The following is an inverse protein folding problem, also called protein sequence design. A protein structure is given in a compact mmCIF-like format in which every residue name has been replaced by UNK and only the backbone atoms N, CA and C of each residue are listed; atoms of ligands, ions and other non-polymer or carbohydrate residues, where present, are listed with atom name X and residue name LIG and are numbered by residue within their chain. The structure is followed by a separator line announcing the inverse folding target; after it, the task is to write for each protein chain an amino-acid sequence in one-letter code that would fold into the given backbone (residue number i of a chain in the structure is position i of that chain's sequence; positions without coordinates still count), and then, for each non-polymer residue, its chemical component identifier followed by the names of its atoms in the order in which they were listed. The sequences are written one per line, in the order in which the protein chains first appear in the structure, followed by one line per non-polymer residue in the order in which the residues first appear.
data_IF_954793388014
#
_entry.id   IF_954793388014
#
_cell.length_a   1.000
_cell.length_b   1.000
_cell.length_c   1.000
_cell.angle_alpha   90.00
_cell.angle_beta   90.00
_cell.angle_gamma   90.00
#
_symmetry.space_group_name_H-M   'P 1'
#
loop_
_entity.id
_entity.type
_entity.pdbx_description
1 polymer ?
#
# COMPACT_ATOMS: atom_id res chain seq x y z
N UNK A 1 5.80 4.01 12.63
CA UNK A 1 5.24 3.85 13.69
C UNK A 1 5.75 4.49 15.47
N UNK A 2 4.76 5.20 15.85
CA UNK A 2 5.31 5.35 17.15
C UNK A 2 5.92 4.75 18.02
N UNK A 3 6.54 5.01 18.82
CA UNK A 3 7.56 3.96 19.87
C UNK A 3 6.17 3.40 21.09
N UNK A 4 5.21 4.49 21.46
CA UNK A 4 4.00 4.23 22.26
C UNK A 4 2.45 4.78 21.41
N UNK A 5 2.08 3.76 20.65
CA UNK A 5 0.58 4.04 20.47
C UNK A 5 -0.52 4.45 20.80
N UNK A 6 -1.02 5.95 20.44
CA UNK A 6 -2.48 5.62 21.44
C UNK A 6 -3.26 5.16 21.20
N UNK A 7 -4.87 4.31 21.64
CA UNK A 7 -5.94 4.22 21.68
C UNK A 7 -6.60 5.29 20.61
N UNK A 8 -7.26 4.57 20.16
CA UNK A 8 -8.13 5.28 18.58
C UNK A 8 -7.64 6.04 18.07
N UNK A 9 -5.97 6.07 17.85
CA UNK A 9 -5.49 6.80 16.86
C UNK A 9 -5.15 6.03 15.77
N UNK A 10 -5.42 6.55 14.45
CA UNK A 10 -5.17 6.17 13.05
C UNK A 10 -3.39 6.32 12.87
N UNK A 11 -2.47 5.81 12.90
CA UNK A 11 -0.94 6.17 12.29
C UNK A 11 -0.99 5.36 10.67
N UNK A 12 -1.03 6.40 9.90
CA UNK A 12 -0.63 6.14 8.88
C UNK A 12 1.05 6.68 8.12
N UNK A 13 1.39 4.76 7.59
CA UNK A 13 2.93 5.22 7.63
C UNK A 13 2.85 6.48 5.92
N UNK A 14 4.03 6.87 6.44
CA UNK A 14 4.87 7.53 5.25
C UNK A 14 4.63 6.51 4.02
N UNK A 15 3.94 7.09 3.14
CA UNK A 15 3.80 6.46 1.59
C UNK A 15 4.70 7.36 0.32
N UNK A 16 5.73 6.41 0.39
CA UNK A 16 6.73 7.22 -1.13
C UNK A 16 6.19 6.28 -2.40
N UNK A 17 6.17 7.76 -3.10
CA UNK A 17 5.41 7.39 -4.30
C UNK A 17 6.71 7.27 -5.22
N UNK A 18 6.49 5.71 -5.74
CA UNK A 18 7.35 4.97 -6.63
C UNK A 18 6.95 4.87 -8.14
N UNK A 19 5.85 5.80 -8.80
CA UNK A 19 5.15 5.98 -9.88
C UNK A 19 4.02 5.36 -10.07
N UNK A 20 3.64 5.21 -11.53
CA UNK A 20 2.57 4.38 -11.77
C UNK A 20 2.65 3.50 -12.75
N UNK A 21 2.13 2.17 -12.58
CA UNK A 21 2.07 1.31 -13.76
C UNK A 21 1.28 1.40 -14.78
N UNK A 22 1.17 0.86 -15.76
CA UNK A 22 0.15 0.72 -16.83
C UNK A 22 -0.90 0.44 -17.01
N UNK A 23 -2.24 1.22 -17.39
CA UNK A 23 -3.59 1.00 -17.18
C UNK A 23 -4.02 -0.34 -16.65
N UNK A 24 -3.33 -1.40 -17.64
CA UNK A 24 -3.63 -2.42 -17.61
C UNK A 24 -2.95 -3.36 -16.93
N UNK A 25 -1.83 -3.25 -16.27
CA UNK A 25 -1.22 -3.51 -15.17
C UNK A 25 -2.05 -3.65 -13.67
N UNK A 26 -2.43 -2.37 -13.94
CA UNK A 26 -3.03 -1.65 -12.34
C UNK A 26 -4.57 -2.39 -12.79
N UNK A 27 -5.22 -2.60 -12.91
CA UNK A 27 -6.03 -3.34 -13.17
C UNK A 27 -6.47 -3.89 -13.08
N UNK A 28 -5.53 -5.23 -13.29
CA UNK A 28 -4.81 -6.86 -13.12
C UNK A 28 -4.72 -6.68 -11.69
N UNK A 29 -3.75 -5.62 -10.89
CA UNK A 29 -3.28 -6.00 -9.36
C UNK A 29 -4.39 -5.20 -8.59
N UNK A 30 -5.50 -4.18 -9.30
CA UNK A 30 -6.31 -3.76 -8.21
C UNK A 30 -5.40 -2.44 -7.67
N UNK A 31 -4.64 -1.85 -8.37
CA UNK A 31 -4.13 -0.69 -7.75
C UNK A 31 -3.00 0.08 -9.18
N UNK A 32 -2.82 1.00 -9.18
CA UNK A 32 -2.16 1.55 -10.04
C UNK A 32 -0.21 1.45 -9.28
N UNK A 33 -0.51 1.76 -8.44
CA UNK A 33 0.48 2.07 -7.08
C UNK A 33 1.14 1.08 -6.83
N UNK A 34 2.41 1.16 -7.30
CA UNK A 34 3.40 -0.35 -6.83
C UNK A 34 3.89 -0.75 -5.59
N UNK A 35 3.33 0.16 -4.94
CA UNK A 35 3.82 0.35 -3.89
C UNK A 35 2.74 -0.22 -2.25
N UNK A 36 1.43 -0.27 -3.33
CA UNK A 36 0.27 -0.71 -2.85
C UNK A 36 -0.13 -2.13 -3.14
N UNK A 37 0.72 -3.05 -3.55
CA UNK A 37 0.49 -4.30 -4.40
C UNK A 37 1.20 -5.41 -3.57
N UNK A 38 0.13 -5.84 -2.78
CA UNK A 38 0.58 -6.68 -1.91
C UNK A 38 -0.63 -8.12 -2.03
N UNK A 39 -0.21 -9.04 -2.53
CA UNK A 39 -1.12 -10.17 -3.07
C UNK A 39 -0.93 -11.19 -1.64
N UNK A 40 -1.92 -11.53 -1.40
CA UNK A 40 -2.13 -12.91 -0.49
C UNK A 40 -1.06 -13.96 -0.61
N UNK A 41 -0.32 -14.71 0.16
CA UNK A 41 0.04 -15.60 -0.45
C UNK A 41 -0.78 -16.92 -0.31
N UNK A 42 -0.63 -17.64 -1.19
CA UNK A 42 -0.98 -19.04 -2.07
C UNK A 42 -1.09 -19.57 -1.01
N UNK A 43 -2.31 -20.77 -0.98
CA UNK A 43 -2.21 -21.97 0.01
C UNK A 43 -1.16 -22.63 -0.62
#
# INVERSE_FOLDING_TARGET
MPDNPQLAQAYIPYQIYNGIMSPMEGLRKGTVFPELYRPYPGK
#
